data_IF_287702581375
#
_entry.id   IF_287702581375
#
_cell.length_a   1.000
_cell.length_b   1.000
_cell.length_c   1.000
_cell.angle_alpha   90.00
_cell.angle_beta   90.00
_cell.angle_gamma   90.00
#
_symmetry.space_group_name_H-M   'P 1'
#
loop_
_entity.id
_entity.type
_entity.pdbx_description
1 polymer ?
#
# COMPACT_ATOMS: atom_id res chain seq x y z
N UNK A 1 22.37 8.32 -3.13
CA UNK A 1 21.15 9.47 -3.26
C UNK A 1 19.61 8.65 -3.24
N UNK A 2 19.99 7.28 -3.38
CA UNK A 2 18.62 6.38 -3.15
C UNK A 2 18.14 6.14 -2.28
N UNK A 3 19.32 6.89 -1.01
CA UNK A 3 18.69 6.25 0.20
C UNK A 3 17.08 6.67 1.01
N UNK A 4 17.02 7.56 0.04
CA UNK A 4 15.04 8.15 0.93
C UNK A 4 14.10 6.96 0.35
N UNK A 5 14.01 6.44 -0.82
CA UNK A 5 13.61 5.50 -1.45
C UNK A 5 13.26 4.01 -0.76
N UNK A 6 14.82 3.73 -0.66
CA UNK A 6 15.42 2.47 0.63
C UNK A 6 14.32 1.98 1.57
N UNK A 7 14.75 3.40 2.24
CA UNK A 7 13.72 3.88 3.75
C UNK A 7 12.21 3.87 3.37
N UNK A 8 11.67 4.65 2.44
CA UNK A 8 10.15 4.15 2.27
C UNK A 8 9.51 2.88 1.83
N UNK A 9 10.37 2.50 1.38
CA UNK A 9 10.33 1.30 1.03
C UNK A 9 10.49 -0.44 2.46
N UNK A 10 11.43 -0.05 2.88
CA UNK A 10 11.57 -0.23 4.25
C UNK A 10 11.11 -0.35 5.58
N UNK A 11 10.42 0.82 5.47
CA UNK A 11 9.19 1.39 5.94
C UNK A 11 7.61 0.90 5.46
N UNK A 12 7.37 0.39 4.69
CA UNK A 12 6.03 -0.04 3.86
C UNK A 12 6.67 -1.46 3.85
N UNK A 13 7.38 -2.04 4.46
CA UNK A 13 7.81 -3.94 4.70
C UNK A 13 7.57 -3.65 5.84
N UNK A 14 7.72 -2.68 7.22
CA UNK A 14 7.50 -2.11 8.42
C UNK A 14 6.14 -3.49 9.13
N UNK A 15 6.65 -3.94 10.45
CA UNK A 15 5.20 -4.49 10.99
C UNK A 15 4.51 -3.76 11.36
N UNK A 16 4.95 -2.72 11.84
CA UNK A 16 3.59 -1.31 12.45
C UNK A 16 2.62 -1.12 10.83
N UNK A 17 3.30 -0.74 10.10
CA UNK A 17 2.78 -0.68 8.83
C UNK A 17 1.51 -1.28 8.32
N UNK A 18 2.11 -3.28 8.50
CA UNK A 18 1.26 -4.08 8.01
C UNK A 18 0.23 -4.30 9.33
N UNK A 19 0.52 -3.99 10.50
CA UNK A 19 -0.27 -4.03 11.31
C UNK A 19 -1.70 -2.84 11.24
N UNK A 20 -1.37 -1.97 10.77
CA UNK A 20 -2.28 -0.44 10.23
C UNK A 20 -2.91 -1.25 8.97
N UNK A 21 -2.27 -1.49 8.19
CA UNK A 21 -2.97 -1.68 7.05
C UNK A 21 -3.73 -3.06 7.42
N UNK A 22 -3.27 -4.08 7.69
CA UNK A 22 -4.39 -5.52 8.30
C UNK A 22 -5.39 -4.78 9.64
N UNK A 23 -5.23 -3.74 10.33
CA UNK A 23 -6.61 -3.47 10.89
C UNK A 23 -7.55 -2.57 9.97
N UNK A 24 -6.69 -1.81 9.27
CA UNK A 24 -7.78 -1.36 8.16
C UNK A 24 -8.60 -2.61 7.24
N UNK A 25 -8.33 -3.33 7.02
CA UNK A 25 -8.52 -4.35 5.58
C UNK A 25 -9.53 -5.52 6.75
N UNK A 26 -8.93 -5.77 8.60
CA UNK A 26 -10.38 -6.22 8.88
C UNK A 26 -11.25 -5.48 8.91
N UNK A 27 -11.29 -4.36 9.11
CA UNK A 27 -12.67 -3.96 9.36
C UNK A 27 -13.35 -3.56 8.35
N UNK A 28 -13.11 -3.21 6.74
CA UNK A 28 -13.30 -3.03 5.46
C UNK A 28 -13.28 -4.04 4.86
N UNK A 29 -12.51 -5.68 5.20
CA UNK A 29 -12.92 -6.61 3.95
C UNK A 29 -14.56 -7.45 3.85
N UNK A 30 -15.40 -7.45 4.75
CA UNK A 30 -16.57 -7.70 5.05
C UNK A 30 -17.54 -7.29 3.83
N UNK A 31 -17.59 -6.26 2.63
CA UNK A 31 -17.93 -6.06 1.84
C UNK A 31 -17.12 -6.82 0.75
N UNK A 32 -16.13 -6.99 0.88
CA UNK A 32 -15.42 -7.63 -0.44
C UNK A 32 -15.85 -9.40 -0.51
N UNK A 33 -16.68 -9.69 -1.52
CA UNK A 33 -17.27 -10.91 -2.33
C UNK A 33 -15.82 -11.47 -2.71
N UNK A 34 -15.19 -12.95 -2.83
CA UNK A 34 -14.16 -13.51 -2.77
C UNK A 34 -14.19 -14.13 -4.39
N UNK A 35 -15.52 -15.02 -4.73
CA UNK A 35 -15.88 -15.55 -5.74
C UNK A 35 -17.16 -14.79 -6.56
N UNK A 36 -16.50 -13.11 -6.64
CA UNK A 36 -17.56 -12.17 -7.51
C UNK A 36 -16.32 -12.06 -8.31
N UNK A 37 -16.56 -12.08 -9.57
CA UNK A 37 -15.67 -11.56 -10.59
C UNK A 37 -16.21 -9.98 -10.68
N UNK A 38 -17.00 -9.32 -10.54
CA UNK A 38 -17.98 -8.18 -11.03
C UNK A 38 -17.42 -7.30 -9.43
N UNK A 39 -16.93 -6.16 -9.66
CA UNK A 39 -16.49 -5.44 -8.65
C UNK A 39 -17.52 -4.13 -8.28
N UNK A 40 -17.69 -3.96 -7.09
CA UNK A 40 -18.93 -3.00 -6.45
C UNK A 40 -18.11 -1.48 -6.82
N UNK A 41 -18.98 -0.86 -6.97
CA UNK A 41 -18.44 0.70 -6.68
C UNK A 41 -18.00 0.96 -5.46
N UNK A 42 -18.34 0.64 -4.25
CA UNK A 42 -18.04 0.70 -2.99
C UNK A 42 -16.66 0.44 -2.76
N UNK A 43 -15.82 -0.90 -3.55
CA UNK A 43 -14.46 -0.74 -3.31
C UNK A 43 -13.52 0.17 -3.52
N UNK A 44 -13.99 0.85 -4.93
CA UNK A 44 -13.32 1.94 -4.76
C UNK A 44 -13.27 2.74 -3.66
N UNK A 45 -14.33 3.04 -3.02
CA UNK A 45 -14.70 4.20 -1.85
C UNK A 45 -13.59 3.44 -0.98
N UNK A 46 -13.23 2.07 -0.64
CA UNK A 46 -12.58 1.68 0.40
C UNK A 46 -11.03 1.96 -0.20
N UNK A 47 -10.63 1.85 -1.49
CA UNK A 47 -9.27 2.13 -2.34
C UNK A 47 -9.07 3.09 -2.04
N UNK A 48 -9.88 4.06 -2.26
CA UNK A 48 -9.42 5.54 -1.80
C UNK A 48 -8.98 5.85 -0.03
N UNK A 49 -9.92 5.10 0.35
CA UNK A 49 -9.69 5.42 1.85
C UNK A 49 -7.90 4.56 2.14
N UNK A 50 -8.33 3.56 1.52
CA UNK A 50 -6.69 2.55 1.60
C UNK A 50 -5.23 3.97 1.47
N UNK A 51 -6.04 4.52 0.30
CA UNK A 51 -4.97 5.55 -0.45
C UNK A 51 -3.97 6.78 0.48
N UNK A 52 -5.54 7.37 0.82
CA UNK A 52 -4.93 8.16 1.95
C UNK A 52 -4.48 7.62 3.11
N UNK A 53 -4.98 7.04 3.45
CA UNK A 53 -3.87 5.84 5.02
C UNK A 53 -2.39 6.02 4.47
N UNK A 54 -2.11 5.53 3.10
CA UNK A 54 -0.91 5.29 2.50
C UNK A 54 -0.15 6.82 2.43
N UNK A 55 -0.75 7.45 1.63
CA UNK A 55 -0.17 8.50 1.30
C UNK A 55 -0.15 9.67 2.73
N UNK A 56 -0.85 9.43 3.81
CA UNK A 56 -0.54 10.48 5.05
C UNK A 56 0.57 9.46 5.59
N UNK A 57 0.84 7.91 5.60
CA UNK A 57 2.08 7.35 6.21
C UNK A 57 3.34 7.80 5.92
N UNK A 58 3.54 7.84 4.10
CA UNK A 58 4.55 7.75 3.50
C UNK A 58 4.87 9.62 3.58
N UNK A 59 3.71 10.25 3.76
CA UNK A 59 4.02 11.99 3.90
C UNK A 59 4.88 12.24 5.38
N UNK A 60 4.25 11.41 6.14
CA UNK A 60 4.80 11.59 7.60
C UNK A 60 6.35 11.08 7.19
N UNK A 61 6.64 10.20 7.16
CA UNK A 61 7.89 9.70 6.96
C UNK A 61 8.55 10.46 6.07
N UNK A 62 8.38 10.99 4.97
CA UNK A 62 9.28 11.81 3.79
C UNK A 62 9.30 13.28 4.82
N UNK A 63 8.29 13.83 5.42
CA UNK A 63 8.57 14.98 6.62
C UNK A 63 9.25 14.55 7.45
N UNK A 64 9.62 13.48 8.16
CA UNK A 64 10.29 13.09 9.57
C UNK A 64 11.81 13.21 8.79
N UNK A 65 12.43 12.77 7.55
CA UNK A 65 13.16 12.90 6.57
C UNK A 65 13.88 14.19 5.90
N UNK A 66 12.89 15.34 6.23
CA UNK A 66 12.96 16.78 5.51
C UNK A 66 12.65 16.62 3.81
N UNK A 67 12.62 15.24 3.67
CA UNK A 67 12.33 15.40 2.19
C UNK A 67 11.08 16.07 1.86
N UNK A 68 11.10 16.61 0.73
CA UNK A 68 9.23 17.03 0.27
C UNK A 68 9.07 15.60 -0.97
N UNK A 69 7.53 15.67 -1.27
CA UNK A 69 7.12 14.66 -1.71
C UNK A 69 7.67 14.46 -3.36
N UNK A 70 8.20 15.87 -3.49
CA UNK A 70 8.53 16.31 -5.03
C UNK A 70 10.11 15.65 -5.38
N UNK A 71 10.51 15.91 -4.49
CA UNK A 71 11.92 15.47 -3.91
C UNK A 71 12.12 13.85 -4.02
N UNK A 72 11.03 13.05 -3.50
CA UNK A 72 10.83 11.64 -3.14
C UNK A 72 10.71 11.38 -4.78
N UNK A 73 9.72 12.05 -5.89
CA UNK A 73 9.67 11.40 -6.60
C UNK A 73 10.58 11.66 -7.78
N UNK A 74 11.51 12.90 -7.64
CA UNK A 74 13.10 12.73 -8.16
C UNK A 74 13.42 11.45 -8.05
N UNK A 75 14.13 11.56 -6.74
CA UNK A 75 14.71 10.18 -6.50
C UNK A 75 14.62 8.92 -6.94
N UNK A 76 12.86 8.49 -6.90
CA UNK A 76 12.24 7.11 -7.73
C UNK A 76 12.79 7.26 -9.20
N UNK A 77 12.70 8.31 -9.67
CA UNK A 77 12.97 8.91 -11.20
C UNK A 77 14.01 8.05 -11.76
N UNK A 78 15.24 8.88 -11.14
CA UNK A 78 16.27 8.73 -10.93
C UNK A 78 17.04 7.24 -10.44
N UNK A 79 16.24 6.61 -9.66
CA UNK A 79 16.23 5.10 -9.62
C UNK A 79 15.98 4.31 -10.20
N UNK A 80 14.51 4.36 -11.11
CA UNK A 80 14.08 4.08 -12.90
C UNK A 80 15.26 4.18 -13.81
N UNK A 81 15.69 5.71 -13.79
CA UNK A 81 16.62 5.59 -15.04
C UNK A 81 17.89 4.92 -14.64
N UNK A 82 18.13 4.69 -13.36
CA UNK A 82 19.74 4.00 -12.82
C UNK A 82 19.39 2.41 -13.27
N UNK A 83 18.42 2.20 -13.25
CA UNK A 83 18.50 0.56 -13.58
C UNK A 83 18.01 -0.40 -12.30
N UNK A 84 17.50 0.36 -11.07
CA UNK A 84 16.57 -0.26 -10.04
C UNK A 84 15.53 0.12 -10.22
N UNK A 85 14.82 -0.57 -11.18
CA UNK A 85 13.53 -0.36 -11.46
C UNK A 85 12.41 -1.03 -10.54
N UNK A 86 13.26 -2.94 -10.31
CA UNK A 86 12.38 -3.04 -9.11
C UNK A 86 11.80 -2.60 -8.21
N UNK A 87 12.78 -1.49 -7.37
CA UNK A 87 12.24 -1.15 -6.21
C UNK A 87 11.25 0.13 -6.35
N UNK A 88 11.35 1.03 -7.71
CA UNK A 88 9.57 1.76 -8.11
C UNK A 88 8.56 0.25 -8.46
N UNK A 89 8.88 -0.46 -9.22
CA UNK A 89 7.85 -1.19 -9.55
C UNK A 89 7.18 -1.76 -7.88
N UNK A 90 7.86 -2.09 -7.00
CA UNK A 90 7.53 -2.81 -5.62
C UNK A 90 6.45 -1.65 -4.95
N UNK A 91 6.88 -0.04 -4.77
CA UNK A 91 6.56 0.75 -4.57
C UNK A 91 5.07 1.07 -5.11
N UNK A 92 4.77 1.13 -6.66
CA UNK A 92 3.84 1.58 -7.40
C UNK A 92 2.92 -0.43 -7.07
N UNK A 93 3.38 -1.24 -7.11
CA UNK A 93 2.43 -2.25 -6.38
C UNK A 93 1.91 -2.56 -5.38
N UNK A 94 2.74 -1.84 -4.28
CA UNK A 94 1.78 -1.38 -2.87
C UNK A 94 0.62 -0.12 -3.19
N UNK A 95 0.77 0.59 -4.43
CA UNK A 95 -0.53 1.50 -4.37
C UNK A 95 -1.54 1.10 -5.17
N UNK A 96 -0.88 -0.39 -6.22
CA UNK A 96 -2.15 -1.07 -7.19
C UNK A 96 -3.26 -1.52 -6.45
N UNK A 97 -4.54 -1.30 -7.28
CA UNK A 97 -5.95 -1.63 -6.94
C UNK A 97 -5.87 -3.28 -6.84
N UNK A 98 -5.08 -4.04 -7.92
CA UNK A 98 -5.02 -5.43 -8.02
C UNK A 98 -4.87 -5.68 -6.94
N UNK A 99 -3.86 -5.26 -6.32
CA UNK A 99 -2.89 -5.69 -4.98
C UNK A 99 -3.55 -5.50 -4.09
N UNK A 100 -4.08 -4.62 -3.85
CA UNK A 100 -5.36 -4.14 -2.46
C UNK A 100 -6.34 -5.10 -2.59
N UNK A 101 -7.16 -5.26 -3.58
CA UNK A 101 -8.35 -5.92 -3.73
C UNK A 101 -7.93 -7.38 -3.33
N UNK A 102 -6.12 -8.12 -4.13
CA UNK A 102 -6.67 -9.43 -3.76
C UNK A 102 -5.83 -9.67 -1.75
N UNK A 103 -5.15 -8.57 -1.60
CA UNK A 103 -4.97 -8.67 -0.23
C UNK A 103 -6.40 -8.43 0.91
N UNK A 104 -7.25 -7.62 0.53
CA UNK A 104 -8.44 -7.44 1.58
C UNK A 104 -9.22 -9.15 1.11
N UNK A 105 -9.40 -9.52 0.04
CA UNK A 105 -10.05 -11.22 -0.51
C UNK A 105 -9.47 -11.82 0.70
N UNK A 106 -8.18 -12.00 0.57
CA UNK A 106 -7.00 -12.80 1.67
C UNK A 106 -7.58 -12.43 2.94
N UNK A 107 -7.38 -11.36 3.38
CA UNK A 107 -7.37 -10.90 5.01
C UNK A 107 -9.01 -11.44 5.41
N UNK A 108 -10.51 -11.39 4.01
CA UNK A 108 -11.29 -12.03 4.33
C UNK A 108 -11.74 -13.10 5.04
N UNK A 109 -10.33 -14.28 3.56
CA UNK A 109 -10.78 -15.50 3.36
C UNK A 109 -10.01 -16.04 5.00
N UNK A 110 -8.72 -15.32 5.64
CA UNK A 110 -8.22 -15.48 6.99
C UNK A 110 -9.05 -15.44 7.76
N UNK A 111 -9.62 -14.42 7.83
CA UNK A 111 -11.20 -13.75 9.06
C UNK A 111 -12.35 -15.05 9.22
N UNK A 112 -12.62 -15.37 8.10
CA UNK A 112 -13.90 -16.43 7.77
C UNK A 112 -13.01 -17.78 8.51
N UNK A 113 -11.65 -18.13 8.10
CA UNK A 113 -10.80 -19.08 8.40
C UNK A 113 -10.74 -19.31 10.38
N UNK A 114 -10.28 -18.20 10.53
CA UNK A 114 -10.46 -18.19 12.21
C UNK A 114 -11.94 -18.23 12.99
N UNK A 115 -13.34 -17.96 12.13
CA UNK A 115 -14.49 -18.44 12.61
C UNK A 115 -14.89 -19.23 12.97
N UNK A 116 -14.30 -20.31 12.61
CA UNK A 116 -14.76 -21.61 12.23
C UNK A 116 -13.69 -22.19 13.25
#
# INVERSE_FOLDING_TARGET
MADIVVRVMEYLLDEKFGEAVEEFANKHCDIFEIDEEEQKLEYTNVYNKFLKLFEAKVEEMLKENGVSPQQFYMECKKLSDAGDQEIVEFLLALSDYEVFLNMMKEIKLRKLGREK
#
